data_IF_372137805275
#
_entry.id   IF_372137805275
#
_cell.length_a   1.000
_cell.length_b   1.000
_cell.length_c   1.000
_cell.angle_alpha   90.00
_cell.angle_beta   90.00
_cell.angle_gamma   90.00
#
_symmetry.space_group_name_H-M   'P 1'
#
loop_
_entity.id
_entity.type
_entity.pdbx_description
1 polymer ?
#
# COMPACT_ATOMS: atom_id res chain seq x y z
N UNK A 1 16.36 -9.86 -7.44
CA UNK A 1 15.82 -8.26 -8.02
C UNK A 1 14.37 -8.26 -7.04
N UNK A 2 14.03 -7.31 -6.66
CA UNK A 2 13.06 -7.10 -5.50
C UNK A 2 11.55 -6.78 -6.29
N UNK A 3 10.36 -7.26 -5.37
CA UNK A 3 9.46 -7.50 -5.99
C UNK A 3 8.45 -7.04 -4.99
N UNK A 4 7.56 -6.28 -5.23
CA UNK A 4 6.15 -5.47 -4.12
C UNK A 4 5.32 -5.68 -4.51
N UNK A 5 4.42 -7.14 -3.39
CA UNK A 5 2.76 -7.09 -3.72
C UNK A 5 2.31 -6.21 -3.15
N UNK A 6 1.56 -5.49 -3.33
CA UNK A 6 0.63 -4.75 -2.09
C UNK A 6 -0.71 -5.33 -2.70
N UNK A 7 -1.46 -5.64 -0.97
CA UNK A 7 -2.29 -6.86 -0.77
C UNK A 7 -3.57 -5.55 -0.30
N UNK A 8 -5.08 -5.75 -0.60
CA UNK A 8 -6.22 -4.91 -0.20
C UNK A 8 -6.94 -5.98 -0.05
N UNK A 9 -8.08 -5.82 0.61
CA UNK A 9 -9.12 -6.85 1.05
C UNK A 9 -9.75 -7.45 -0.02
N UNK A 10 -9.87 -6.64 -1.24
CA UNK A 10 -10.91 -6.91 -1.94
C UNK A 10 -12.29 -6.84 -2.01
N UNK A 11 -13.14 -6.38 -2.89
CA UNK A 11 -14.30 -5.32 -2.56
C UNK A 11 -15.17 -5.78 -3.68
N UNK A 12 -16.77 -5.73 -3.86
CA UNK A 12 -17.20 -5.95 -5.34
C UNK A 12 -17.74 -4.87 -5.41
N UNK A 13 -17.27 -3.63 -5.12
CA UNK A 13 -17.27 -2.36 -5.97
C UNK A 13 -15.83 -2.00 -6.31
N UNK A 14 -15.57 -1.85 -7.42
CA UNK A 14 -14.63 -1.71 -8.16
C UNK A 14 -13.45 -0.95 -7.82
N UNK A 15 -14.20 0.71 -7.38
CA UNK A 15 -13.36 1.78 -6.76
C UNK A 15 -12.89 1.60 -5.91
N UNK A 16 -13.32 1.04 -5.01
CA UNK A 16 -12.19 0.12 -3.47
C UNK A 16 -10.92 -0.14 -4.17
N UNK A 17 -11.09 -1.13 -4.98
CA UNK A 17 -10.39 -2.24 -5.94
C UNK A 17 -9.57 -1.06 -6.54
N UNK A 18 -9.39 -0.10 -6.83
CA UNK A 18 -8.66 0.80 -8.12
C UNK A 18 -7.73 1.75 -6.92
N UNK A 19 -8.25 1.98 -5.79
CA UNK A 19 -7.52 2.57 -4.63
C UNK A 19 -6.30 1.83 -4.57
N UNK A 20 -6.36 0.33 -4.05
CA UNK A 20 -5.04 -0.34 -4.09
C UNK A 20 -4.21 -0.59 -5.36
N UNK A 21 -4.64 -0.48 -6.51
CA UNK A 21 -4.09 -0.21 -7.83
C UNK A 21 -3.20 0.75 -8.06
N UNK A 22 -4.03 2.38 -7.65
CA UNK A 22 -3.48 3.05 -7.85
C UNK A 22 -2.13 3.55 -6.68
N UNK A 23 -2.18 3.25 -5.75
CA UNK A 23 -1.39 2.69 -4.60
C UNK A 23 0.21 2.05 -5.40
N UNK A 24 -0.25 0.60 -5.84
CA UNK A 24 0.75 0.40 -6.31
C UNK A 24 1.38 0.67 -7.62
N UNK A 25 0.73 0.98 -8.08
CA UNK A 25 0.86 2.49 -9.81
C UNK A 25 2.32 3.32 -9.18
N UNK A 26 1.72 4.07 -7.81
CA UNK A 26 2.30 4.94 -7.23
C UNK A 26 3.82 4.71 -6.87
N UNK A 27 3.70 3.89 -6.02
CA UNK A 27 5.07 2.73 -5.59
C UNK A 27 5.50 2.46 -6.58
N UNK A 28 5.23 1.73 -7.69
CA UNK A 28 6.04 1.72 -9.00
C UNK A 28 6.71 2.93 -10.01
N UNK A 29 5.95 3.85 -9.55
CA UNK A 29 6.77 5.02 -11.02
C UNK A 29 7.03 6.60 -9.94
N UNK A 30 6.86 6.44 -8.88
CA UNK A 30 7.13 7.71 -7.93
C UNK A 30 8.26 7.76 -7.14
N UNK A 31 9.50 8.07 -7.35
CA UNK A 31 10.84 8.08 -6.52
C UNK A 31 10.52 8.46 -5.59
N UNK A 32 10.96 7.69 -4.36
CA UNK A 32 11.10 7.74 -2.80
C UNK A 32 11.63 9.49 -2.07
N UNK A 33 10.98 9.79 -1.68
CA UNK A 33 11.03 10.86 -1.12
C UNK A 33 11.77 10.60 -0.02
N UNK A 34 12.86 11.43 0.13
CA UNK A 34 14.36 11.23 1.13
C UNK A 34 13.85 12.32 2.31
N UNK A 35 13.12 11.93 2.84
CA UNK A 35 13.06 12.97 3.87
C UNK A 35 12.18 12.35 4.58
N UNK A 36 12.44 12.43 6.36
CA UNK A 36 11.71 12.60 7.75
C UNK A 36 10.00 12.78 7.38
N UNK A 37 9.42 11.81 6.62
CA UNK A 37 8.41 11.78 5.84
C UNK A 37 7.00 11.84 6.38
N UNK A 38 6.72 12.38 7.24
CA UNK A 38 5.58 12.40 8.20
C UNK A 38 5.14 13.99 8.20
N UNK A 39 5.74 14.87 8.63
CA UNK A 39 5.70 16.08 8.41
C UNK A 39 5.66 17.78 7.77
N UNK A 40 5.04 17.13 6.87
CA UNK A 40 5.12 18.12 5.28
C UNK A 40 6.28 18.93 5.08
N UNK A 41 7.41 18.30 5.28
CA UNK A 41 8.50 19.18 5.05
C UNK A 41 8.93 18.32 3.83
N UNK A 42 9.50 19.85 2.67
CA UNK A 42 10.30 19.35 1.63
C UNK A 42 10.90 18.56 1.85
N UNK A 43 11.58 17.52 0.86
CA UNK A 43 12.53 16.13 1.09
C UNK A 43 14.05 17.72 1.14
N UNK A 44 14.70 17.16 2.07
CA UNK A 44 16.05 17.72 2.28
C UNK A 44 17.29 16.84 1.29
N UNK A 45 16.76 15.90 1.13
CA UNK A 45 17.87 15.04 0.24
C UNK A 45 17.00 15.17 -1.65
N UNK A 46 17.79 14.88 -2.24
CA UNK A 46 17.29 14.38 -3.89
C UNK A 46 16.61 13.14 -3.51
N UNK A 47 15.40 12.85 -4.33
CA UNK A 47 14.51 11.29 -4.44
C UNK A 47 15.56 9.79 -4.50
N UNK A 48 15.88 9.36 -3.42
CA UNK A 48 16.43 7.96 -3.68
C UNK A 48 15.32 7.28 -4.79
N UNK A 49 16.48 6.42 -5.24
CA UNK A 49 15.79 5.60 -6.38
C UNK A 49 14.83 4.14 -5.68
N UNK A 50 14.16 4.16 -6.87
CA UNK A 50 13.07 3.31 -6.18
C UNK A 50 13.68 1.33 -6.00
N UNK A 51 13.36 1.28 -4.85
CA UNK A 51 14.10 -0.35 -4.69
C UNK A 51 13.11 -1.60 -5.41
N UNK A 52 12.27 -1.25 -6.10
CA UNK A 52 11.04 -2.03 -6.71
C UNK A 52 11.97 -2.52 -8.43
N UNK A 53 11.83 -3.59 -8.68
CA UNK A 53 11.92 -4.31 -10.05
C UNK A 53 10.29 -4.13 -11.04
N UNK A 54 9.51 -5.14 -9.88
CA UNK A 54 7.89 -4.69 -10.21
C UNK A 54 7.34 -4.74 -9.13
N UNK A 55 6.06 -4.04 -9.01
CA UNK A 55 5.06 -4.07 -8.46
C UNK A 55 3.44 -5.01 -8.89
N UNK A 56 3.12 -5.34 -8.21
CA UNK A 56 1.74 -5.78 -8.29
C UNK A 56 0.39 -5.95 -7.48
N UNK A 57 -0.58 -5.62 -7.50
CA UNK A 57 -1.84 -5.12 -6.52
C UNK A 57 -1.98 -6.68 -6.57
N UNK A 58 -2.86 -7.54 -5.22
CA UNK A 58 -3.63 -8.51 -5.26
C UNK A 58 -4.62 -8.50 -4.34
N UNK A 59 -5.84 -9.14 -4.14
CA UNK A 59 -6.78 -9.28 -2.82
C UNK A 59 -7.01 -10.28 -2.25
N UNK A 60 -6.99 -10.37 -1.44
CA UNK A 60 -7.42 -11.37 -0.34
C UNK A 60 -8.83 -12.45 -0.65
N UNK A 61 -9.43 -11.58 -0.76
CA UNK A 61 -10.93 -12.43 -1.90
C UNK A 61 -11.62 -11.41 -2.79
N UNK A 62 -12.19 -12.24 -3.34
CA UNK A 62 -13.64 -11.20 -3.89
C UNK A 62 -13.30 -10.68 -5.08
N UNK A 63 -11.99 -10.46 -5.33
CA UNK A 63 -11.49 -9.66 -6.43
C UNK A 63 -10.09 -10.23 -7.07
N UNK A 64 -9.77 -9.63 -7.89
CA UNK A 64 -9.02 -10.52 -8.96
C UNK A 64 -7.87 -8.93 -8.95
N UNK A 65 -5.75 -9.52 -9.61
CA UNK A 65 -5.29 -10.67 -9.02
C UNK A 65 -5.83 -11.38 -7.78
N UNK A 66 -6.22 -12.38 -7.33
CA UNK A 66 -5.52 -12.90 -6.30
C UNK A 66 -4.00 -12.61 -5.27
N UNK A 67 -3.84 -12.93 -3.96
CA UNK A 67 -2.15 -13.45 -3.78
C UNK A 67 -1.49 -14.21 -5.03
N UNK A 68 -2.11 -15.49 -5.11
CA UNK A 68 -1.18 -16.47 -5.82
C UNK A 68 -1.12 -15.90 -7.07
N UNK A 69 -1.52 -15.22 -7.84
CA UNK A 69 -1.62 -15.19 -9.08
C UNK A 69 -0.73 -13.30 -9.38
N UNK A 70 -0.93 -12.72 -8.44
CA UNK A 70 0.02 -11.95 -8.51
C UNK A 70 1.32 -11.42 -7.70
N UNK A 71 1.42 -13.02 -6.96
CA UNK A 71 2.43 -13.50 -6.59
C UNK A 71 3.84 -14.06 -7.69
N UNK A 72 2.87 -14.73 -8.67
CA UNK A 72 3.45 -15.62 -9.56
C UNK A 72 3.51 -14.57 -10.70
N UNK A 73 2.64 -13.38 -10.95
CA UNK A 73 3.38 -12.01 -11.65
C UNK A 73 4.79 -11.84 -11.03
N UNK A 74 5.11 -11.62 -10.36
CA UNK A 74 6.21 -10.79 -9.39
C UNK A 74 7.18 -11.88 -9.54
N UNK A 75 7.10 -13.66 -9.41
CA UNK A 75 7.86 -14.23 -9.81
C UNK A 75 8.31 -14.37 -11.11
N UNK A 76 7.47 -13.91 -12.45
CA UNK A 76 7.79 -14.61 -13.73
C UNK A 76 8.30 -13.25 -14.02
N UNK A 77 8.09 -12.31 -13.46
CA UNK A 77 9.16 -10.81 -13.75
C UNK A 77 10.82 -10.76 -12.81
N UNK A 78 10.82 -12.12 -12.52
CA UNK A 78 12.78 -12.46 -12.22
C UNK A 78 12.59 -11.70 -10.68
N UNK A 79 11.58 -11.81 -9.98
CA UNK A 79 11.71 -10.76 -8.62
C UNK A 79 11.89 -12.39 -7.78
N UNK A 80 12.74 -12.16 -6.92
CA UNK A 80 13.54 -13.75 -5.94
C UNK A 80 13.49 -12.84 -4.36
N UNK A 81 12.69 -11.73 -4.42
CA UNK A 81 12.63 -11.08 -3.41
C UNK A 81 11.20 -10.89 -2.93
N UNK A 82 10.15 -11.24 -2.65
CA UNK A 82 8.79 -10.02 -2.65
C UNK A 82 8.45 -9.81 -1.15
N UNK A 83 8.79 -8.29 -1.18
CA UNK A 83 8.33 -7.75 -0.24
C UNK A 83 6.70 -8.00 -0.05
N UNK A 84 5.69 -7.85 0.86
CA UNK A 84 4.16 -7.95 0.65
C UNK A 84 3.94 -7.20 1.74
N UNK A 85 2.93 -5.96 1.15
CA UNK A 85 2.40 -5.06 1.80
C UNK A 85 1.03 -5.14 2.08
N UNK A 86 0.27 -5.38 3.57
CA UNK A 86 -1.06 -5.28 3.61
C UNK A 86 -1.82 -4.42 3.96
N UNK A 87 -2.23 -3.34 3.07
CA UNK A 87 -3.20 -2.38 2.77
C UNK A 87 -4.31 -1.63 3.82
N UNK A 88 -4.18 -2.24 5.03
CA UNK A 88 -4.78 -1.85 6.01
C UNK A 88 -4.69 -1.22 7.01
N UNK A 89 -5.58 -0.65 7.86
CA UNK A 89 -5.07 0.35 8.80
C UNK A 89 -5.11 -0.22 10.33
N UNK A 90 -6.04 -1.39 10.07
CA UNK A 90 -5.90 -2.27 11.41
C UNK A 90 -5.57 -3.30 10.96
N UNK A 91 -5.04 -4.56 11.65
CA UNK A 91 -4.27 -5.91 11.38
C UNK A 91 -6.07 -6.81 12.18
N UNK A 92 -7.15 -7.01 11.11
CA UNK A 92 -7.49 -8.16 11.63
C UNK A 92 -7.15 -9.57 11.98
N UNK A 93 -7.54 -10.19 12.96
CA UNK A 93 -7.57 -11.63 13.16
C UNK A 93 -7.25 -12.98 12.19
N UNK A 94 -8.48 -12.59 10.55
CA UNK A 94 -8.65 -13.34 9.80
C UNK A 94 -6.99 -13.10 8.52
N UNK A 95 -7.16 -11.67 8.52
CA UNK A 95 -5.93 -11.27 7.74
C UNK A 95 -4.53 -11.79 8.30
N UNK A 96 -4.42 -11.74 9.82
CA UNK A 96 -2.67 -12.11 10.12
C UNK A 96 -2.55 -14.17 10.26
N UNK A 97 -3.98 -14.60 9.49
CA UNK A 97 -3.99 -16.28 9.65
C UNK A 97 -3.77 -16.15 8.23
N UNK A 98 -4.97 -15.76 7.31
CA UNK A 98 -5.10 -16.32 6.16
C UNK A 98 -3.97 -15.72 4.70
N UNK A 99 -3.32 -14.59 5.22
CA UNK A 99 -2.49 -14.02 4.55
C UNK A 99 -1.04 -14.87 4.16
N UNK A 100 -0.55 -15.30 5.26
CA UNK A 100 0.85 -16.10 5.30
C UNK A 100 0.16 -17.55 4.74
N UNK A 101 -0.81 -18.27 4.99
CA UNK A 101 -1.33 -19.03 4.16
C UNK A 101 -1.66 -19.24 3.00
N UNK A 102 -1.93 -18.47 2.28
CA UNK A 102 -2.03 -17.94 1.03
C UNK A 102 -0.54 -17.39 0.36
N UNK A 103 0.48 -16.54 1.43
CA UNK A 103 2.02 -16.62 0.92
C UNK A 103 2.77 -17.78 0.56
N UNK A 104 2.53 -18.82 1.71
CA UNK A 104 3.42 -20.14 1.61
C UNK A 104 2.76 -20.79 0.98
N UNK A 105 1.69 -21.26 -0.04
CA UNK A 105 1.26 -21.65 -0.68
C UNK A 105 1.64 -21.82 -2.15
N UNK A 106 1.71 -19.97 -2.88
CA UNK A 106 2.42 -19.34 -3.69
C UNK A 106 3.61 -19.63 -4.07
N UNK A 107 4.59 -19.22 -2.16
CA UNK A 107 6.24 -19.82 -2.17
C UNK A 107 6.39 -21.61 -2.96
N UNK A 108 5.04 -22.29 -2.11
CA UNK A 108 5.60 -23.59 -2.72
C UNK A 108 5.58 -23.51 -4.35
N UNK A 109 4.61 -23.23 -5.38
CA UNK A 109 4.61 -23.17 -6.41
C UNK A 109 5.85 -22.27 -7.71
N UNK A 110 6.33 -21.38 -6.48
CA UNK A 110 8.05 -21.11 -6.57
C UNK A 110 9.15 -20.91 -5.99
N UNK A 111 9.58 -22.01 -6.01
CA UNK A 111 10.13 -22.37 -4.64
C UNK A 111 11.65 -21.58 -4.74
N UNK A 112 12.84 -21.14 -5.67
CA UNK A 112 13.28 -19.69 -5.72
C UNK A 112 13.07 -18.40 -5.31
N UNK A 113 11.68 -18.24 -4.65
CA UNK A 113 11.48 -16.80 -4.22
C UNK A 113 11.66 -16.85 -2.75
N UNK A 114 11.72 -15.97 -2.22
CA UNK A 114 11.24 -15.63 -0.89
C UNK A 114 10.00 -14.29 -0.62
N UNK A 115 9.40 -14.63 0.26
CA UNK A 115 8.47 -13.46 0.97
C UNK A 115 8.84 -12.82 2.56
N UNK A 116 8.76 -11.60 2.24
CA UNK A 116 8.74 -10.68 3.68
C UNK A 116 7.36 -9.94 4.24
N UNK A 117 6.54 -9.76 5.03
CA UNK A 117 5.29 -9.49 5.38
C UNK A 117 5.77 -8.12 5.97
N UNK A 118 5.67 -6.99 5.33
CA UNK A 118 5.67 -5.84 6.14
C UNK A 118 4.52 -5.51 7.25
N UNK A 119 4.32 -4.53 8.36
CA UNK A 119 3.11 -4.22 9.06
C UNK A 119 2.68 -3.16 8.31
N UNK A 120 1.08 -3.75 8.67
CA UNK A 120 -0.10 -2.79 8.19
C UNK A 120 0.45 -1.31 8.30
N UNK A 121 -0.31 -0.15 7.68
CA UNK A 121 -0.58 0.80 8.26
C UNK A 121 -0.74 1.42 9.65
N UNK A 122 -1.40 1.00 10.29
CA UNK A 122 -1.62 0.85 11.38
C UNK A 122 -1.81 2.35 12.35
N UNK A 123 -1.44 2.35 13.02
CA UNK A 123 -1.23 4.04 13.88
C UNK A 123 0.16 4.70 13.48
N UNK A 124 1.04 4.33 12.57
CA UNK A 124 2.06 5.04 11.94
C UNK A 124 2.38 6.32 12.18
N UNK A 125 3.48 7.02 12.45
CA UNK A 125 3.43 8.68 12.61
C UNK A 125 2.82 9.16 11.90
N UNK A 126 3.30 8.79 10.42
CA UNK A 126 2.62 9.76 9.10
C UNK A 126 1.26 9.31 8.85
N UNK A 127 0.40 8.44 9.26
CA UNK A 127 -0.78 7.95 9.09
C UNK A 127 -1.75 9.32 10.48
N UNK A 128 -0.62 9.09 11.43
CA UNK A 128 -1.69 10.12 12.59
C UNK A 128 -1.17 11.80 11.26
N UNK A 129 -0.04 11.97 11.14
CA UNK A 129 -0.04 12.97 10.38
C UNK A 129 -0.85 13.22 9.15
N UNK A 130 -1.24 12.18 8.58
CA UNK A 130 -2.31 12.49 7.40
C UNK A 130 -3.52 12.77 8.13
N UNK A 131 -4.00 12.28 8.93
CA UNK A 131 -4.99 12.40 9.88
C UNK A 131 -5.25 13.71 9.84
N UNK A 132 -4.53 14.52 10.90
CA UNK A 132 -4.07 16.04 11.38
C UNK A 132 -4.12 17.20 9.78
N UNK A 133 -3.66 16.61 8.88
CA UNK A 133 -3.61 17.59 7.35
C UNK A 133 -5.37 17.14 7.25
N UNK A 134 -5.52 15.94 7.29
CA UNK A 134 -7.34 16.25 6.59
C UNK A 134 -8.50 16.90 7.70
N UNK A 135 -7.97 17.06 9.19
CA UNK A 135 -8.95 17.66 10.01
C UNK A 135 -8.21 19.03 10.05
N UNK A 136 -7.56 19.51 9.63
CA UNK A 136 -7.01 20.85 9.02
C UNK A 136 -7.71 21.51 7.82
N UNK A 137 -8.05 20.26 6.77
CA UNK A 137 -8.62 20.59 5.87
C UNK A 137 -10.06 21.12 6.03
N UNK A 138 -10.97 20.39 6.91
CA UNK A 138 -12.18 20.57 7.44
C UNK A 138 -11.93 21.71 8.51
N UNK A 139 -11.35 22.04 9.10
CA UNK A 139 -11.64 23.42 10.03
C UNK A 139 -11.14 24.67 8.88
N UNK A 140 -10.27 24.73 8.03
CA UNK A 140 -10.38 25.93 7.14
C UNK A 140 -11.65 26.05 6.24
N UNK A 141 -12.19 25.13 5.70
CA UNK A 141 -13.22 24.95 5.48
C UNK A 141 -14.48 25.60 6.11
N UNK A 142 -14.43 24.85 7.37
CA UNK A 142 -15.68 25.47 8.38
C UNK A 142 -15.18 27.16 8.92
N UNK A 143 -14.32 27.82 8.80
CA UNK A 143 -13.85 29.19 8.96
C UNK A 143 -14.06 29.78 7.92
N UNK A 144 -13.78 29.11 6.51
CA UNK A 144 -14.19 30.22 5.05
C UNK A 144 -15.79 30.13 5.08
N UNK A 145 -16.05 29.17 5.15
CA UNK A 145 -18.04 29.46 5.59
C UNK A 145 -18.28 30.45 6.41
N UNK A 146 -17.70 30.34 7.64
CA UNK A 146 -18.58 31.29 8.66
C UNK A 146 -17.84 33.03 8.21
N UNK A 147 -17.09 32.88 7.72
CA UNK A 147 -16.29 34.35 7.30
C UNK A 147 -17.56 34.98 5.79
N UNK A 148 -18.09 33.91 4.95
CA UNK A 148 -18.81 34.02 4.03
C UNK A 148 -20.09 33.89 4.32
N UNK A 149 -20.83 34.26 5.02
CA UNK A 149 -22.34 33.84 5.12
C UNK A 149 -23.15 34.11 3.96
N UNK A 150 -23.46 32.98 3.13
CA UNK A 150 -24.31 33.52 2.07
C UNK A 150 -25.68 33.97 2.53
N UNK A 151 -25.68 35.27 2.79
CA UNK A 151 -26.99 35.81 3.27
C UNK A 151 -28.63 35.29 3.16
#
# INVERSE_FOLDING_TARGET
MRGLLVIGHGSRRDEANATVRELARRLATEPRQDGDGCAGRPPSAPAAPRPWGAVEAAYLEVSRPDIGEGYARLADAGCTEIVVYPFFLFGGNHTRRDLPAALEEARGRHPTTRWILSEPLGLHACVVEAVRARLDDTLRDLVAAAEHPTG
#
